data_IF_345438664096
#
_entry.id   IF_345438664096
#
_cell.length_a   1.000
_cell.length_b   1.000
_cell.length_c   1.000
_cell.angle_alpha   90.00
_cell.angle_beta   90.00
_cell.angle_gamma   90.00
#
_symmetry.space_group_name_H-M   'P 1'
#
loop_
_entity.id
_entity.type
_entity.pdbx_description
1 polymer ?
#
# COMPACT_ATOMS: atom_id res chain seq x y z
N UNK A 1 7.96 1.38 17.67
CA UNK A 1 7.17 2.15 18.01
C UNK A 1 5.86 2.59 17.22
N UNK A 2 6.05 3.07 15.95
CA UNK A 2 5.17 3.80 15.24
C UNK A 2 3.86 2.58 15.11
N UNK A 3 4.63 1.99 14.62
CA UNK A 3 2.82 0.24 14.18
C UNK A 3 2.33 -0.19 15.72
N UNK A 4 2.93 0.33 16.64
CA UNK A 4 1.90 -0.69 17.82
C UNK A 4 0.94 0.58 18.02
N UNK A 5 1.06 2.16 17.82
CA UNK A 5 0.13 3.25 17.63
C UNK A 5 -1.09 2.58 16.95
N UNK A 6 -1.14 2.52 15.63
CA UNK A 6 -1.90 1.98 14.52
C UNK A 6 -2.48 1.11 15.20
N UNK A 7 -2.19 0.14 15.68
CA UNK A 7 -2.92 -1.48 16.42
C UNK A 7 -3.52 -0.46 17.22
N UNK A 8 -3.38 0.31 18.33
CA UNK A 8 -4.29 0.30 18.79
C UNK A 8 -5.23 1.47 18.71
N UNK A 9 -4.86 2.29 17.42
CA UNK A 9 -6.15 3.03 17.07
C UNK A 9 -7.04 1.98 16.68
N UNK A 10 -6.50 1.19 15.47
CA UNK A 10 -7.49 -0.22 14.87
C UNK A 10 -8.23 -0.96 15.69
N UNK A 11 -7.54 -1.38 17.16
CA UNK A 11 -8.65 -1.94 18.57
C UNK A 11 -9.58 -0.97 19.08
N UNK A 12 -9.12 0.32 19.47
CA UNK A 12 -10.27 0.94 19.76
C UNK A 12 -11.48 1.43 18.58
N UNK A 13 -10.70 1.97 17.32
CA UNK A 13 -12.25 2.37 16.14
C UNK A 13 -13.23 1.16 16.42
N UNK A 14 -12.52 -0.03 16.39
CA UNK A 14 -13.20 -1.41 15.65
C UNK A 14 -13.75 -1.80 17.24
N UNK A 15 -13.45 -1.32 18.10
CA UNK A 15 -14.11 -1.42 19.61
C UNK A 15 -15.37 -0.85 20.09
N UNK A 16 -15.59 0.77 19.18
CA UNK A 16 -16.49 1.81 19.24
C UNK A 16 -17.51 1.00 18.20
N UNK A 17 -16.91 0.32 17.24
CA UNK A 17 -18.56 -0.28 16.60
C UNK A 17 -18.92 -1.62 17.14
N UNK A 18 -20.11 -1.45 17.93
CA UNK A 18 -20.48 -2.32 19.01
C UNK A 18 -20.75 -3.94 18.43
N UNK A 19 -20.02 -4.39 17.33
CA UNK A 19 -20.18 -5.61 16.72
C UNK A 19 -18.43 -6.75 17.67
N UNK A 20 -17.94 -5.78 18.45
CA UNK A 20 -16.95 -6.96 18.77
C UNK A 20 -17.01 -6.52 20.17
N UNK A 21 -17.93 -5.87 20.82
CA UNK A 21 -17.98 -5.31 22.08
C UNK A 21 -18.11 -6.19 23.00
N UNK A 22 -19.06 -7.83 22.90
CA UNK A 22 -19.49 -8.80 22.86
C UNK A 22 -18.37 -9.79 23.97
N UNK A 23 -17.13 -9.62 23.11
CA UNK A 23 -15.85 -10.66 23.99
C UNK A 23 -14.72 -9.48 24.03
N UNK A 24 -15.17 -9.35 24.89
CA UNK A 24 -14.38 -8.18 26.39
C UNK A 24 -13.19 -8.98 26.98
N UNK A 25 -12.35 -9.98 26.26
CA UNK A 25 -11.58 -10.80 26.83
C UNK A 25 -9.99 -9.54 26.48
N UNK A 26 -9.76 -9.11 27.46
CA UNK A 26 -8.31 -8.43 27.96
C UNK A 26 -7.04 -9.11 26.94
N UNK A 27 -6.91 -10.51 27.30
CA UNK A 27 -5.97 -11.61 26.97
C UNK A 27 -6.15 -11.05 25.51
N UNK A 28 -7.13 -11.17 24.25
CA UNK A 28 -7.22 -11.26 23.14
C UNK A 28 -6.67 -9.75 22.40
N UNK A 29 -6.96 -8.62 23.23
CA UNK A 29 -6.87 -7.43 22.93
C UNK A 29 -5.30 -7.13 23.03
N UNK A 30 -4.51 -8.01 24.11
CA UNK A 30 -3.51 -7.92 24.58
C UNK A 30 -2.38 -9.09 23.43
N UNK A 31 -3.08 -10.17 23.24
CA UNK A 31 -2.10 -10.95 22.00
C UNK A 31 -2.29 -10.20 20.69
N UNK A 32 -3.50 -9.47 20.37
CA UNK A 32 -3.26 -8.36 19.25
C UNK A 32 -2.75 -7.73 19.06
N UNK A 33 -2.42 -6.76 20.12
CA UNK A 33 -1.42 -5.38 20.37
C UNK A 33 0.15 -5.70 20.05
N UNK A 34 0.22 -6.86 21.01
CA UNK A 34 1.88 -7.98 21.00
C UNK A 34 1.99 -9.23 20.35
N UNK A 35 1.23 -9.09 19.21
CA UNK A 35 1.59 -10.49 18.36
C UNK A 35 2.46 -10.14 17.65
N UNK A 36 3.81 -10.84 17.98
CA UNK A 36 4.91 -11.19 17.97
C UNK A 36 5.80 -11.44 16.47
N UNK A 37 5.28 -11.90 15.79
CA UNK A 37 5.25 -12.08 14.21
C UNK A 37 5.49 -10.66 13.20
N UNK A 38 4.49 -9.69 13.96
CA UNK A 38 4.52 -8.59 13.20
C UNK A 38 4.56 -7.27 14.53
N UNK A 39 4.77 -7.75 15.39
CA UNK A 39 5.44 -6.22 16.99
C UNK A 39 6.09 -5.64 16.61
N UNK A 40 7.41 -5.77 15.80
CA UNK A 40 8.02 -5.01 15.64
C UNK A 40 8.58 -4.86 13.82
N UNK A 41 7.86 -5.29 13.02
CA UNK A 41 7.88 -5.16 11.71
C UNK A 41 7.16 -5.80 10.94
N UNK A 42 6.62 -6.06 9.78
CA UNK A 42 5.57 -6.86 9.10
C UNK A 42 4.37 -6.14 8.46
N UNK A 43 3.67 -6.51 7.86
CA UNK A 43 2.70 -5.74 7.54
C UNK A 43 1.74 -5.73 8.57
N UNK A 44 0.68 -4.64 8.29
CA UNK A 44 -0.06 -4.18 10.09
C UNK A 44 -1.74 -5.02 9.56
N UNK A 45 -1.21 -5.96 10.42
CA UNK A 45 -2.75 -6.33 10.31
C UNK A 45 -3.76 -5.97 10.96
N UNK A 46 -5.07 -5.34 10.85
CA UNK A 46 -5.88 -4.86 11.11
C UNK A 46 -7.08 -5.64 12.14
N UNK A 47 -7.36 -4.89 13.55
CA UNK A 47 -7.75 -5.95 14.74
C UNK A 47 -9.27 -6.81 14.23
N UNK A 48 -10.43 -6.43 13.26
CA UNK A 48 -10.70 -7.29 12.86
C UNK A 48 -10.41 -8.40 12.08
N UNK A 49 -9.43 -7.81 11.29
CA UNK A 49 -8.89 -9.64 10.60
C UNK A 49 -7.93 -10.45 11.26
N UNK A 50 -7.20 -9.63 12.59
CA UNK A 50 -6.72 -10.21 13.67
C UNK A 50 -7.75 -11.23 14.17
N UNK A 51 -9.10 -10.83 14.55
CA UNK A 51 -9.65 -11.57 15.49
C UNK A 51 -10.67 -12.79 14.54
N UNK A 52 -10.84 -12.27 13.34
CA UNK A 52 -11.45 -13.28 12.37
C UNK A 52 -10.48 -14.42 12.42
N UNK A 53 -9.59 -14.25 12.22
CA UNK A 53 -8.16 -14.89 11.35
C UNK A 53 -8.26 -16.69 13.28
N UNK A 54 -8.21 -15.38 14.54
CA UNK A 54 -7.93 -16.19 15.77
C UNK A 54 -9.05 -16.75 16.07
N UNK A 55 -10.55 -16.84 15.90
CA UNK A 55 -11.99 -17.37 15.77
C UNK A 55 -11.32 -19.03 15.57
N UNK A 56 -11.67 -19.57 16.57
CA UNK A 56 -11.86 -21.50 16.71
C UNK A 56 -12.31 -22.01 15.36
N UNK A 57 -13.50 -20.88 14.74
CA UNK A 57 -14.25 -21.34 13.60
C UNK A 57 -13.46 -21.58 12.54
N UNK A 58 -12.46 -20.57 12.33
CA UNK A 58 -11.47 -20.23 11.22
C UNK A 58 -10.38 -21.15 11.55
N UNK A 59 -9.76 -21.44 12.51
CA UNK A 59 -8.50 -22.18 13.28
C UNK A 59 -8.55 -23.68 12.27
N UNK A 60 -7.30 -23.76 11.74
CA UNK A 60 -7.20 -25.45 11.43
C UNK A 60 -7.32 -26.48 12.59
N UNK A 61 -6.68 -25.58 14.06
CA UNK A 61 -6.62 -26.94 15.04
C UNK A 61 -4.83 -27.39 15.22
N UNK A 62 -5.00 -27.23 14.30
CA UNK A 62 -3.31 -28.52 13.81
C UNK A 62 -2.31 -27.24 13.43
N UNK A 63 -1.55 -26.88 14.64
CA UNK A 63 -0.36 -26.15 14.36
C UNK A 63 0.92 -27.55 14.06
N UNK A 64 1.58 -26.40 13.04
CA UNK A 64 2.95 -27.25 12.52
C UNK A 64 2.79 -28.44 11.72
N UNK A 65 1.91 -28.63 11.05
CA UNK A 65 1.87 -29.87 10.02
C UNK A 65 2.95 -29.40 8.61
N UNK A 66 3.20 -30.92 7.72
CA UNK A 66 3.55 -30.64 7.15
C UNK A 66 3.27 -29.59 5.75
N UNK A 67 1.94 -29.58 5.50
CA UNK A 67 1.61 -28.60 4.60
C UNK A 67 1.56 -27.28 4.50
N UNK A 68 1.58 -27.10 5.99
CA UNK A 68 1.93 -25.37 6.89
C UNK A 68 3.67 -25.49 6.71
N UNK A 69 4.48 -26.13 6.98
CA UNK A 69 5.87 -26.64 6.90
C UNK A 69 6.81 -26.41 6.04
N UNK A 70 6.24 -27.27 4.90
CA UNK A 70 6.41 -26.74 3.51
C UNK A 70 6.99 -25.22 2.92
N UNK A 71 5.67 -24.58 2.52
CA UNK A 71 5.29 -23.43 2.35
C UNK A 71 6.27 -22.70 3.17
N UNK A 72 6.27 -22.92 4.41
CA UNK A 72 6.95 -21.70 5.57
C UNK A 72 8.80 -21.86 5.03
N UNK A 73 9.04 -23.29 4.70
CA UNK A 73 10.54 -23.29 4.58
C UNK A 73 10.91 -23.30 3.20
N UNK A 74 10.40 -23.01 2.36
CA UNK A 74 10.38 -23.07 0.66
C UNK A 74 10.58 -21.23 0.75
N UNK A 75 9.55 -20.44 1.61
CA UNK A 75 9.50 -18.71 1.57
C UNK A 75 10.75 -18.34 2.21
N UNK A 76 11.17 -19.22 3.48
CA UNK A 76 12.40 -18.67 4.24
C UNK A 76 13.34 -18.87 3.60
N UNK A 77 13.88 -19.98 2.89
CA UNK A 77 15.12 -20.08 1.38
C UNK A 77 14.90 -18.94 0.71
N UNK A 78 13.59 -18.73 0.03
CA UNK A 78 13.37 -17.62 -1.00
C UNK A 78 13.50 -15.93 -0.28
N UNK A 79 13.19 -15.65 1.16
CA UNK A 79 13.93 -14.40 1.77
C UNK A 79 15.21 -14.55 2.15
N UNK A 80 15.70 -15.84 2.18
CA UNK A 80 17.28 -15.43 2.85
C UNK A 80 18.22 -14.98 1.78
N UNK A 81 16.91 -15.72 0.29
CA UNK A 81 17.95 -15.92 -1.04
C UNK A 81 17.77 -14.33 -1.26
N UNK A 82 17.03 -13.53 -0.97
CA UNK A 82 16.46 -11.97 -1.80
C UNK A 82 17.57 -11.07 -0.55
N UNK A 83 17.16 -11.38 0.61
CA UNK A 83 18.46 -10.39 1.78
C UNK A 83 19.83 -11.26 1.74
N UNK A 84 20.59 -12.17 1.23
CA UNK A 84 21.86 -11.89 1.20
C UNK A 84 22.21 -11.50 -0.83
N UNK A 85 21.17 -11.18 -1.67
CA UNK A 85 21.26 -10.71 -2.94
C UNK A 85 21.35 -9.34 -2.73
N UNK A 86 21.00 -8.89 -1.86
CA UNK A 86 20.27 -7.63 -1.69
C UNK A 86 21.94 -7.17 -0.87
N UNK A 87 22.41 -7.31 0.03
CA UNK A 87 23.55 -7.55 0.78
C UNK A 87 24.70 -7.23 -0.07
N UNK A 88 24.74 -8.28 -1.56
CA UNK A 88 25.40 -8.21 -2.17
C UNK A 88 25.57 -7.20 -3.22
N UNK A 89 24.59 -6.89 -3.96
CA UNK A 89 24.77 -5.41 -4.64
C UNK A 89 24.79 -4.15 -3.77
N UNK A 90 24.11 -4.23 -2.44
CA UNK A 90 24.85 -2.85 -1.81
C UNK A 90 26.20 -2.66 -1.69
N UNK A 91 26.96 -4.15 -1.93
CA UNK A 91 28.54 -3.76 -1.89
C UNK A 91 29.00 -2.95 -2.81
N UNK A 92 28.35 -2.75 -4.21
CA UNK A 92 28.50 -2.07 -5.81
C UNK A 92 27.63 -1.35 -5.64
N UNK A 93 26.18 -1.14 -5.06
CA UNK A 93 25.30 0.34 -5.69
C UNK A 93 25.35 0.56 -3.93
N UNK A 94 25.85 1.86 -3.71
CA UNK A 94 26.19 2.72 -2.47
C UNK A 94 24.46 3.52 -2.09
N UNK A 95 23.97 2.56 -2.45
CA UNK A 95 22.31 3.25 -2.47
C UNK A 95 22.13 3.84 -0.76
N UNK A 96 22.66 3.64 -0.20
CA UNK A 96 22.54 3.85 1.78
C UNK A 96 23.60 5.12 2.47
N UNK A 97 24.88 4.81 1.81
CA UNK A 97 26.04 5.67 1.95
C UNK A 97 26.10 6.56 0.73
N UNK A 98 25.33 6.98 0.03
CA UNK A 98 25.75 8.31 -0.88
C UNK A 98 24.66 9.16 -0.48
N UNK A 99 24.02 9.19 0.72
CA UNK A 99 22.92 10.36 1.48
C UNK A 99 24.39 10.66 2.19
N UNK A 100 25.59 10.34 2.71
CA UNK A 100 26.44 11.40 3.50
C UNK A 100 27.14 12.04 2.46
N UNK A 101 27.04 11.77 1.49
CA UNK A 101 27.96 12.71 0.24
C UNK A 101 27.43 13.32 -0.66
N UNK A 102 26.27 14.46 -0.25
CA UNK A 102 25.37 14.90 -1.56
C UNK A 102 26.22 15.79 -2.52
N UNK A 103 27.14 15.78 -2.51
CA UNK A 103 28.30 16.15 -3.57
C UNK A 103 28.18 15.20 -4.78
N UNK A 104 28.40 14.37 -4.37
CA UNK A 104 28.49 12.92 -5.25
C UNK A 104 27.15 12.80 -5.95
N UNK A 105 26.10 13.13 -5.70
CA UNK A 105 24.73 13.30 -6.21
C UNK A 105 24.58 14.18 -7.70
N UNK A 106 25.01 15.24 -6.93
CA UNK A 106 25.07 16.82 -7.71
C UNK A 106 25.51 16.61 -8.57
N UNK A 107 27.23 16.00 -9.36
CA UNK A 107 27.93 16.09 -10.01
C UNK A 107 27.69 14.50 -10.89
N UNK A 108 26.31 13.88 -10.78
CA UNK A 108 26.01 12.83 -11.28
C UNK A 108 24.86 13.43 -12.33
N UNK A 109 25.66 12.63 -14.13
CA UNK A 109 25.00 13.25 -14.86
C UNK A 109 23.24 12.00 -15.09
N UNK A 110 23.07 13.17 -16.01
CA UNK A 110 21.22 12.62 -15.56
C UNK A 110 21.10 11.21 -15.59
N UNK A 111 21.23 10.24 -16.49
CA UNK A 111 21.41 8.79 -16.68
C UNK A 111 21.29 7.89 -15.48
N UNK A 112 22.64 8.73 -14.57
CA UNK A 112 22.98 7.84 -13.51
C UNK A 112 22.53 8.24 -12.39
N UNK A 113 21.90 9.07 -12.37
CA UNK A 113 20.52 10.02 -11.62
C UNK A 113 19.07 9.26 -11.53
N UNK A 114 19.27 9.10 -12.64
CA UNK A 114 17.72 8.31 -12.64
C UNK A 114 17.86 6.93 -12.53
N UNK A 115 18.57 6.23 -12.74
CA UNK A 115 19.49 4.72 -12.76
C UNK A 115 19.42 4.77 -11.20
N UNK A 116 19.78 5.41 -10.32
CA UNK A 116 20.23 5.82 -8.86
C UNK A 116 18.74 5.33 -8.38
N UNK A 117 18.20 6.55 -9.03
CA UNK A 117 16.55 6.75 -8.15
C UNK A 117 15.63 5.42 -8.13
N UNK A 118 15.97 4.77 -9.60
CA UNK A 118 15.60 3.62 -9.80
C UNK A 118 15.51 2.51 -8.95
N UNK A 119 17.01 2.39 -8.88
CA UNK A 119 17.66 1.29 -7.88
C UNK A 119 17.34 1.90 -6.01
N UNK A 120 17.64 2.85 -6.27
CA UNK A 120 16.83 3.46 -4.40
C UNK A 120 15.48 2.80 -4.09
N UNK A 121 14.75 2.52 -5.13
CA UNK A 121 13.05 2.33 -5.37
C UNK A 121 13.01 1.00 -5.14
N UNK A 122 14.02 0.13 -5.84
CA UNK A 122 14.00 -1.31 -6.33
C UNK A 122 14.44 -1.96 -4.99
N UNK A 123 15.39 -1.29 -4.01
CA UNK A 123 16.34 -1.43 -2.93
C UNK A 123 15.24 -1.88 -2.17
N UNK A 124 14.32 -0.47 -1.70
CA UNK A 124 12.78 -0.32 -0.66
C UNK A 124 11.84 -1.36 -0.83
N UNK A 125 11.96 -2.15 -1.84
CA UNK A 125 10.63 -2.85 -2.50
C UNK A 125 11.47 -3.95 -1.84
N UNK A 126 12.66 -4.41 -2.22
CA UNK A 126 12.75 -5.82 -1.64
C UNK A 126 13.40 -5.88 -0.14
N UNK A 127 13.58 -5.11 0.49
CA UNK A 127 13.60 -4.63 1.91
C UNK A 127 12.42 -5.08 2.73
N UNK A 128 11.39 -4.83 2.07
CA UNK A 128 9.61 -5.29 2.42
C UNK A 128 9.59 -6.22 1.91
N UNK A 129 9.79 -6.74 0.92
CA UNK A 129 9.53 -8.59 0.31
C UNK A 129 10.16 -9.57 1.19
N UNK A 130 11.68 -9.04 1.70
CA UNK A 130 12.23 -10.10 2.53
C UNK A 130 11.39 -9.73 4.03
N UNK A 131 11.15 -8.85 4.43
CA UNK A 131 10.45 -7.88 5.74
C UNK A 131 9.19 -8.60 6.25
N UNK A 132 8.18 -8.09 5.22
CA UNK A 132 6.85 -8.65 5.06
C UNK A 132 6.69 -10.02 4.70
N UNK A 133 7.42 -10.63 3.85
CA UNK A 133 7.55 -11.81 3.38
C UNK A 133 7.84 -13.07 4.36
N UNK A 134 8.89 -12.29 5.40
CA UNK A 134 9.54 -13.59 6.53
C UNK A 134 7.93 -13.44 7.48
N UNK A 135 7.74 -12.18 7.99
CA UNK A 135 6.44 -12.01 8.67
C UNK A 135 5.25 -12.60 8.83
N UNK A 136 5.07 -12.34 7.49
CA UNK A 136 3.67 -13.43 6.52
C UNK A 136 3.89 -14.95 6.77
N UNK A 137 4.89 -15.07 6.70
CA UNK A 137 5.32 -16.89 6.42
C UNK A 137 4.94 -17.22 7.92
N UNK A 138 5.54 -16.61 9.01
CA UNK A 138 4.89 -16.93 10.61
C UNK A 138 3.57 -16.78 11.03
N UNK A 139 3.32 -15.79 10.41
CA UNK A 139 1.70 -15.33 10.55
C UNK A 139 0.43 -16.85 9.88
N UNK A 140 1.18 -17.59 9.06
CA UNK A 140 0.54 -18.32 8.04
C UNK A 140 0.98 -19.46 9.24
N UNK A 141 2.01 -19.47 9.21
CA UNK A 141 1.85 -21.18 11.13
C UNK A 141 0.96 -20.93 11.58
N UNK A 142 0.98 -19.63 12.36
CA UNK A 142 -0.37 -19.43 13.18
C UNK A 142 -1.75 -19.33 12.71
N UNK A 143 -1.90 -19.78 11.55
CA UNK A 143 -3.39 -19.02 10.97
C UNK A 143 -3.65 -17.69 11.10
N UNK A 144 -3.02 -17.03 11.00
CA UNK A 144 -3.30 -15.48 11.10
C UNK A 144 -3.06 -15.21 9.76
N UNK A 145 -3.98 -14.41 9.02
CA UNK A 145 -4.02 -13.75 7.76
C UNK A 145 -3.60 -12.60 7.84
N UNK A 146 -2.44 -12.23 7.48
CA UNK A 146 -1.45 -11.26 7.26
C UNK A 146 -2.00 -10.73 5.38
N UNK A 147 -2.10 -9.27 5.65
CA UNK A 147 -2.13 -8.94 4.13
C UNK A 147 -1.04 -9.77 3.27
N UNK A 148 -1.38 -9.42 1.80
CA UNK A 148 -0.08 -9.67 0.75
C UNK A 148 1.15 -8.39 0.41
N UNK A 149 1.95 -9.38 -0.04
CA UNK A 149 2.96 -8.90 0.16
C UNK A 149 3.03 -7.62 -0.79
N UNK A 150 4.39 -6.62 -0.99
CA UNK A 150 4.07 -5.77 -1.86
C UNK A 150 3.87 -6.28 -3.44
N UNK A 151 3.32 -6.01 -4.36
CA UNK A 151 3.83 -5.45 -5.93
C UNK A 151 5.10 -5.18 -6.12
N UNK A 152 5.64 -5.65 -7.48
CA UNK A 152 6.99 -4.82 -7.90
C UNK A 152 6.47 -3.78 -8.59
N UNK A 153 7.27 -2.58 -7.70
CA UNK A 153 6.97 -1.13 -8.12
C UNK A 153 7.21 -0.65 -9.61
N UNK A 154 8.00 -1.79 -10.56
CA UNK A 154 8.70 -1.62 -12.12
C UNK A 154 7.36 -2.04 -12.40
N UNK A 155 6.01 -2.84 -12.29
CA UNK A 155 4.76 -3.18 -13.32
C UNK A 155 3.96 -1.85 -13.00
N UNK A 156 3.63 -0.93 -11.91
CA UNK A 156 2.90 -0.70 -11.41
C UNK A 156 2.82 0.95 -12.27
N UNK A 157 2.01 1.50 -13.05
CA UNK A 157 1.88 2.66 -13.67
C UNK A 157 0.85 3.40 -13.37
N UNK A 158 0.28 3.28 -12.26
CA UNK A 158 -0.36 4.28 -11.68
C UNK A 158 -0.26 4.74 -10.09
N UNK A 159 -0.26 6.01 -9.46
CA UNK A 159 0.01 6.01 -8.54
C UNK A 159 -1.14 5.79 -7.51
N UNK A 160 -2.22 5.99 -8.17
CA UNK A 160 -3.55 4.64 -7.05
C UNK A 160 -3.33 3.50 -6.57
N UNK A 161 -2.77 2.80 -7.72
CA UNK A 161 -2.27 1.32 -7.76
C UNK A 161 -0.75 1.36 -6.73
N UNK A 162 0.36 2.28 -6.85
CA UNK A 162 1.19 2.21 -5.92
C UNK A 162 0.65 2.21 -4.69
N UNK A 163 -0.14 3.35 -4.07
CA UNK A 163 -0.21 3.14 -2.48
C UNK A 163 -1.37 1.90 -2.36
N UNK A 164 -2.17 1.36 -3.14
CA UNK A 164 -2.70 0.26 -2.64
C UNK A 164 -2.51 -0.81 -2.58
N UNK A 165 -1.21 -1.35 -3.21
CA UNK A 165 -0.04 -2.62 -3.32
C UNK A 165 0.64 -2.28 -3.33
N UNK A 166 1.57 -1.53 -2.49
CA UNK A 166 2.97 -1.58 -2.06
C UNK A 166 2.78 -1.43 -0.15
N UNK A 167 1.74 -1.14 0.31
CA UNK A 167 1.88 -1.59 2.01
C UNK A 167 0.84 -1.44 2.08
N UNK A 168 -0.06 -2.76 1.58
CA UNK A 168 -1.70 -2.88 1.63
C UNK A 168 -2.22 -3.30 3.83
N UNK A 169 -1.29 -3.52 4.61
CA UNK A 169 -1.37 -3.08 6.10
C UNK A 169 -2.27 -1.93 5.99
N UNK A 170 -1.19 -0.59 5.66
CA UNK A 170 -1.28 0.51 5.64
C UNK A 170 -2.14 0.80 4.85
N UNK A 171 -2.55 0.60 3.46
CA UNK A 171 -3.58 1.23 2.54
C UNK A 171 -5.04 0.46 3.60
N UNK A 172 -5.05 -0.55 3.95
CA UNK A 172 -6.34 -0.89 4.43
C UNK A 172 -6.84 0.18 5.71
N UNK A 173 -5.74 0.18 6.76
CA UNK A 173 -5.80 0.83 7.90
C UNK A 173 -6.24 2.26 7.60
N UNK A 174 -5.67 2.99 6.42
CA UNK A 174 -5.96 4.77 5.88
C UNK A 174 -7.41 4.53 5.39
N UNK A 175 -7.41 3.37 4.47
CA UNK A 175 -9.13 3.77 3.43
C UNK A 175 -10.21 3.36 4.98
N UNK A 176 -9.99 2.54 5.76
CA UNK A 176 -10.90 2.32 6.53
C UNK A 176 -11.42 3.44 7.70
N UNK A 177 -10.10 4.00 8.19
CA UNK A 177 -9.93 4.43 9.84
C UNK A 177 -10.25 6.23 8.73
N UNK A 178 -9.41 6.41 8.15
CA UNK A 178 -9.88 7.50 7.55
C UNK A 178 -10.65 8.08 6.62
N UNK A 179 -10.05 7.74 5.12
CA UNK A 179 -10.72 7.83 3.63
C UNK A 179 -11.84 7.95 4.04
N UNK A 180 -12.24 6.67 4.20
CA UNK A 180 -13.97 5.80 4.15
C UNK A 180 -14.55 7.28 5.26
N UNK A 181 -14.01 7.41 6.70
CA UNK A 181 -15.16 8.06 7.57
C UNK A 181 -14.75 9.47 7.31
N UNK A 182 -13.97 10.08 6.42
CA UNK A 182 -13.63 11.76 5.91
C UNK A 182 -14.26 11.66 5.08
N UNK A 183 -14.99 10.60 3.45
CA UNK A 183 -15.50 11.08 2.90
C UNK A 183 -17.14 11.56 2.73
N UNK A 184 -17.18 12.91 3.14
CA UNK A 184 -18.69 12.80 3.97
C UNK A 184 -19.63 13.14 2.60
N UNK A 185 -19.46 13.19 1.17
CA UNK A 185 -19.69 12.91 0.00
C UNK A 185 -19.01 12.01 -1.30
N UNK A 186 -19.93 11.79 -2.12
CA UNK A 186 -19.30 11.02 -3.36
C UNK A 186 -18.57 11.82 -3.93
N UNK A 187 -19.03 13.14 -3.82
CA UNK A 187 -17.86 14.58 -4.79
C UNK A 187 -17.14 14.47 -5.19
N UNK A 188 -16.27 15.32 -6.05
CA UNK A 188 -14.67 15.31 -6.17
C UNK A 188 -13.92 16.08 -5.21
N UNK A 189 -14.96 17.04 -4.43
CA UNK A 189 -14.36 17.78 -3.18
C UNK A 189 -14.14 16.84 -2.21
N UNK A 190 -15.19 16.11 -1.68
CA UNK A 190 -15.40 15.42 -0.54
C UNK A 190 -14.07 14.00 -0.64
N UNK A 191 -13.69 13.40 -1.91
CA UNK A 191 -12.67 12.79 -2.00
C UNK A 191 -11.42 13.19 -1.92
N UNK A 192 -11.47 14.10 -3.08
CA UNK A 192 -10.17 15.48 -2.65
C UNK A 192 -9.20 15.54 -0.48
N UNK A 193 -10.52 16.08 -0.31
CA UNK A 193 -10.24 16.19 1.21
C UNK A 193 -9.62 14.86 2.29
N UNK A 194 -10.36 13.82 1.45
CA UNK A 194 -10.50 12.84 2.44
C UNK A 194 -9.05 12.05 1.80
N UNK A 195 -8.49 12.11 0.77
CA UNK A 195 -7.27 11.79 0.42
C UNK A 195 -5.90 12.61 1.03
N UNK A 196 -6.33 13.83 0.94
CA UNK A 196 -5.75 15.20 2.00
C UNK A 196 -5.82 14.79 3.33
N UNK A 197 -6.69 14.14 4.00
CA UNK A 197 -6.41 13.93 5.65
C UNK A 197 -5.49 12.50 5.50
N UNK A 198 -5.53 11.29 4.67
CA UNK A 198 -4.57 10.51 4.26
C UNK A 198 -3.48 10.36 4.18
N UNK A 199 -2.79 12.12 3.33
CA UNK A 199 -1.48 12.15 3.52
C UNK A 199 -1.10 13.08 4.24
N UNK A 200 -1.99 13.75 5.55
CA UNK A 200 -2.11 14.25 6.21
C UNK A 200 -1.20 13.41 7.47
N UNK A 201 -2.40 12.08 7.46
CA UNK A 201 -2.04 11.59 8.07
C UNK A 201 -0.65 10.77 8.55
N UNK A 202 -0.71 10.50 7.11
CA UNK A 202 0.97 9.63 6.38
C UNK A 202 2.08 10.68 7.27
N UNK A 203 2.42 11.84 6.24
CA UNK A 203 3.25 12.75 6.79
C UNK A 203 3.64 12.93 8.83
N UNK A 204 2.43 13.40 9.69
CA UNK A 204 2.85 12.97 11.13
C UNK A 204 3.08 11.55 11.62
N UNK A 205 2.71 10.75 10.41
CA UNK A 205 3.37 9.11 11.07
C UNK A 205 4.66 8.74 10.98
N UNK A 206 4.54 9.24 9.65
CA UNK A 206 6.26 9.01 9.25
C UNK A 206 7.20 9.85 10.21
N UNK A 207 6.41 10.94 10.74
CA UNK A 207 7.58 12.01 11.37
C UNK A 207 7.81 13.21 10.83
N UNK A 208 7.51 14.26 11.20
CA UNK A 208 7.20 15.66 10.93
C UNK A 208 8.44 16.44 10.45
N UNK A 209 9.10 15.65 8.96
CA UNK A 209 10.16 16.39 8.63
C UNK A 209 10.47 16.60 7.28
N UNK A 210 11.02 18.16 6.57
CA UNK A 210 10.73 18.72 4.97
C UNK A 210 10.97 17.71 4.12
N UNK A 211 11.69 16.61 3.99
CA UNK A 211 12.04 15.38 3.21
C UNK A 211 10.47 14.69 3.09
N UNK A 212 9.84 14.10 4.21
CA UNK A 212 8.97 13.19 4.43
C UNK A 212 7.29 14.59 3.81
N UNK A 213 7.46 15.66 4.15
CA UNK A 213 6.41 16.81 3.71
C UNK A 213 6.64 16.19 2.21
N UNK A 214 7.56 16.60 1.37
CA UNK A 214 8.03 17.01 0.11
C UNK A 214 7.45 15.80 -0.69
N UNK A 215 8.04 14.75 -0.14
CA UNK A 215 7.08 13.11 -0.50
C UNK A 215 6.04 12.46 -0.52
N UNK A 216 5.27 13.30 0.84
CA UNK A 216 3.98 13.19 0.86
C UNK A 216 2.76 14.30 -0.26
N UNK A 217 3.24 15.18 -0.37
CA UNK A 217 2.99 16.16 -1.36
C UNK A 217 3.11 16.12 -2.82
N UNK A 218 4.27 15.73 -3.13
CA UNK A 218 4.15 15.00 -4.51
C UNK A 218 3.53 13.80 -4.86
N UNK A 219 2.93 12.99 -3.53
CA UNK A 219 2.22 11.66 -4.34
C UNK A 219 0.62 12.15 -3.97
N UNK A 220 0.46 13.23 -2.78
CA UNK A 220 -1.01 13.72 -3.07
C UNK A 220 -1.12 14.47 -4.50
N UNK A 221 -0.30 15.16 -4.85
CA UNK A 221 -0.57 15.76 -6.06
C UNK A 221 -0.32 14.71 -7.45
N UNK A 222 0.35 14.07 -7.25
CA UNK A 222 0.50 12.60 -8.15
C UNK A 222 -1.16 12.21 -8.20
N UNK A 223 -1.61 11.79 -7.25
CA UNK A 223 -3.29 11.05 -7.31
C UNK A 223 -3.96 12.28 -7.72
N UNK A 224 -4.23 13.27 -7.18
CA UNK A 224 -4.70 14.33 -8.05
C UNK A 224 -4.92 14.39 -9.39
N UNK A 225 -3.36 14.18 -10.06
CA UNK A 225 -3.27 14.89 -11.46
C UNK A 225 -3.95 13.29 -11.87
N UNK A 226 -3.62 12.26 -11.71
CA UNK A 226 -4.53 10.31 -12.28
C UNK A 226 -5.29 11.28 -12.33
N UNK A 227 -6.02 11.78 -11.28
CA UNK A 227 -7.82 11.32 -10.85
C UNK A 227 -8.07 12.70 -12.19
N UNK A 228 -7.87 13.62 -12.29
CA UNK A 228 -7.86 14.79 -12.92
C UNK A 228 -7.79 14.50 -14.44
N UNK A 229 -6.69 13.70 -14.77
CA UNK A 229 -6.46 13.22 -16.12
C UNK A 229 -7.81 12.48 -16.58
N UNK A 230 -8.02 11.54 -15.22
CA UNK A 230 -9.19 10.56 -16.22
C UNK A 230 -10.13 11.07 -16.58
N UNK A 231 -10.37 11.91 -15.59
CA UNK A 231 -12.10 12.86 -15.95
C UNK A 231 -11.72 13.54 -17.17
N UNK A 232 -10.79 14.05 -16.90
CA UNK A 232 -10.66 14.77 -18.69
C UNK A 232 -10.84 13.93 -19.95
N UNK A 233 -9.69 12.70 -20.08
CA UNK A 233 -9.56 11.38 -20.67
C UNK A 233 -11.14 11.04 -20.90
N UNK A 234 -12.08 10.89 -19.71
CA UNK A 234 -13.30 10.57 -20.26
C UNK A 234 -14.02 11.50 -20.98
N UNK A 235 -14.18 13.03 -20.53
CA UNK A 235 -14.71 13.65 -21.21
C UNK A 235 -14.78 14.20 -22.88
N UNK A 236 -12.99 14.13 -23.14
CA UNK A 236 -12.54 14.05 -24.59
C UNK A 236 -13.00 13.31 -24.99
N UNK A 237 -12.77 12.05 -24.56
CA UNK A 237 -13.35 10.87 -25.45
C UNK A 237 -15.00 10.51 -25.52
N UNK A 238 -15.94 11.23 -24.82
CA UNK A 238 -17.13 10.92 -24.87
C UNK A 238 -17.32 12.24 -26.25
N UNK A 239 -16.94 13.53 -25.44
CA UNK A 239 -16.87 14.79 -26.46
C UNK A 239 -16.87 14.25 -28.13
N UNK A 240 -15.90 13.53 -28.21
CA UNK A 240 -15.21 12.75 -29.35
C UNK A 240 -16.50 11.38 -30.07
N UNK A 241 -16.96 10.76 -29.36
CA UNK A 241 -18.19 9.86 -29.60
C UNK A 241 -19.15 10.63 -29.63
N UNK A 242 -19.85 11.95 -29.26
CA UNK A 242 -21.23 12.48 -29.30
C UNK A 242 -20.61 13.34 -31.36
N UNK A 243 -19.25 14.15 -31.15
CA UNK A 243 -19.07 14.62 -32.65
C UNK A 243 -18.84 14.00 -33.55
N UNK A 244 -18.33 12.51 -33.30
CA UNK A 244 -18.66 11.75 -34.59
C UNK A 244 -20.17 11.13 -34.81
N UNK A 245 -21.16 10.93 -33.81
CA UNK A 245 -22.39 10.78 -33.96
C UNK A 245 -23.14 11.72 -34.45
N UNK A 246 -22.70 12.89 -34.32
CA UNK A 246 -23.45 14.35 -35.59
C UNK A 246 -23.12 14.09 -36.43
N UNK A 247 -21.97 13.84 -36.49
CA UNK A 247 -21.25 13.76 -38.25
C UNK A 247 -22.13 12.61 -39.12
N UNK A 248 -21.86 11.48 -38.23
CA UNK A 248 -22.75 10.52 -38.99
C UNK A 248 -24.24 10.59 -39.06
N UNK A 249 -24.82 11.77 -38.44
CA UNK A 249 -26.50 11.66 -38.61
C UNK A 249 -26.43 12.46 -39.60
N UNK A 250 -25.49 13.81 -39.63
CA UNK A 250 -25.65 14.59 -40.37
C UNK A 250 -25.16 14.22 -42.41
N UNK A 251 -24.55 13.35 -42.42
CA UNK A 251 -24.06 12.59 -43.46
C UNK A 251 -25.24 11.27 -43.84
N UNK A 252 -26.13 10.68 -43.24
CA UNK A 252 -27.03 9.92 -42.98
C UNK A 252 -28.34 11.11 -43.48
N UNK A 253 -28.49 12.16 -43.35
CA UNK A 253 -29.53 12.98 -43.59
C UNK A 253 -29.50 13.53 -45.08
N UNK A 254 -27.68 13.52 -45.55
CA UNK A 254 -27.45 13.95 -46.92
C UNK A 254 -28.05 13.03 -48.19
N UNK A 255 -27.54 11.82 -47.63
CA UNK A 255 -27.56 10.88 -48.26
C UNK A 255 -29.40 10.43 -48.67
N UNK A 256 -30.16 10.68 -47.45
CA UNK A 256 -31.61 10.69 -47.61
C UNK A 256 -32.20 11.99 -48.52
N UNK A 257 -31.47 13.30 -48.63
CA UNK A 257 -32.16 14.09 -49.61
C UNK A 257 -31.62 13.66 -51.38
N UNK A 258 -30.85 12.94 -51.38
CA UNK A 258 -30.39 12.90 -52.62
C UNK A 258 -30.81 11.55 -53.27
N UNK A 259 -31.60 10.23 -52.29
CA UNK A 259 -33.08 9.67 -52.71
C UNK A 259 -34.46 10.00 -52.89
#
# INVERSE_FOLDING_TARGET
MCWIHLRSISLNMDSIDDKFSASNNFLQKLAYCLYLPTLFLGPLILYREFQESINPVNRSGRYWNYQKLKPFISNLIRYTFWLYFTEFLLHFIYVNAIQYHPQVVQNLNPWALYGLGYCMGQFFLNKYVVIYGTCTSLCNLDDVKAPPQPKCIARIHLYSDMWKHFDRGLYNFLIRYIYIPAQRSDGCCGKLFASFLCFAFIFIWHGIQINIFIWALLNFIGIVFEKSFKVLSFLLFFLYCCCQVSVDVKSWEERRKIM
#
